data_IF_786380794604
#
_entry.id   IF_786380794604
#
_cell.length_a   1.000
_cell.length_b   1.000
_cell.length_c   1.000
_cell.angle_alpha   90.00
_cell.angle_beta   90.00
_cell.angle_gamma   90.00
#
_symmetry.space_group_name_H-M   'P 1'
#
loop_
_entity.id
_entity.type
_entity.pdbx_description
1 polymer ?
#
# COMPACT_ATOMS: atom_id res chain seq x y z
N UNK A 1 -27.04 15.75 -11.52
CA UNK A 1 -25.57 16.09 -12.08
C UNK A 1 -25.03 16.87 -12.65
N UNK A 2 -23.91 17.65 -12.70
CA UNK A 2 -23.10 17.90 -13.27
C UNK A 2 -21.33 17.24 -13.35
N UNK A 3 -21.13 16.93 -14.20
CA UNK A 3 -20.02 15.95 -14.88
C UNK A 3 -19.13 17.03 -15.27
N UNK A 4 -17.88 17.54 -15.09
CA UNK A 4 -16.78 17.74 -15.34
C UNK A 4 -15.64 17.10 -15.26
N UNK A 5 -14.98 17.02 -17.13
CA UNK A 5 -14.04 15.83 -17.12
C UNK A 5 -12.38 16.96 -16.79
N UNK A 6 -11.86 16.50 -16.22
CA UNK A 6 -10.27 16.95 -16.22
C UNK A 6 -9.48 17.54 -17.62
N UNK A 7 -9.79 16.55 -18.66
CA UNK A 7 -9.30 17.00 -19.63
C UNK A 7 -9.98 18.41 -20.24
N UNK A 8 -11.83 18.49 -20.10
CA UNK A 8 -12.12 19.82 -20.15
C UNK A 8 -11.63 21.32 -19.61
N UNK A 9 -11.06 20.31 -18.27
CA UNK A 9 -10.10 21.90 -17.68
C UNK A 9 -9.37 22.90 -18.00
N UNK A 10 -8.73 22.30 -19.00
CA UNK A 10 -7.09 22.58 -19.39
C UNK A 10 -6.19 22.75 -18.55
N UNK A 11 -6.08 21.61 -17.65
CA UNK A 11 -5.04 21.25 -16.41
C UNK A 11 -3.81 20.17 -17.19
N UNK A 12 -2.87 20.01 -17.16
CA UNK A 12 -1.57 19.41 -17.61
C UNK A 12 -2.03 18.09 -16.69
N UNK A 13 -2.49 17.11 -17.10
CA UNK A 13 -2.75 15.33 -16.64
C UNK A 13 -1.74 14.15 -17.06
N UNK A 14 -1.15 14.98 -17.96
CA UNK A 14 0.05 13.67 -18.75
C UNK A 14 0.55 13.33 -17.98
N UNK A 15 1.41 13.85 -16.33
CA UNK A 15 1.74 13.17 -15.42
C UNK A 15 1.20 13.16 -13.79
N UNK A 16 0.01 13.32 -13.91
CA UNK A 16 -0.79 13.82 -12.45
C UNK A 16 -0.90 12.10 -12.34
N UNK A 17 -0.62 12.10 -11.13
CA UNK A 17 -0.55 11.05 -9.78
C UNK A 17 -1.72 11.67 -9.10
N UNK A 18 -1.56 12.35 -8.08
CA UNK A 18 -3.02 12.91 -7.12
C UNK A 18 -3.28 13.54 -7.52
N UNK A 19 -4.71 14.19 -7.27
CA UNK A 19 -5.57 14.95 -7.30
C UNK A 19 -6.33 15.68 -5.78
N UNK A 20 -6.01 16.87 -5.47
CA UNK A 20 -6.99 17.35 -4.80
C UNK A 20 -7.82 18.10 -5.13
N UNK A 21 -9.36 17.99 -4.39
CA UNK A 21 -10.50 19.07 -5.12
C UNK A 21 -10.96 19.26 -4.17
N UNK A 22 -11.32 20.66 -4.12
CA UNK A 22 -12.06 21.64 -3.37
C UNK A 22 -13.37 21.82 -3.71
N UNK A 23 -14.36 21.56 -3.31
CA UNK A 23 -15.61 22.35 -3.96
C UNK A 23 -16.76 23.19 -2.28
N UNK A 24 -17.18 24.51 -2.93
CA UNK A 24 -17.84 25.18 -2.00
C UNK A 24 -18.69 26.06 -3.18
N UNK A 25 -19.65 26.24 -2.37
CA UNK A 25 -21.10 26.64 -2.57
C UNK A 25 -21.68 27.41 -1.71
N UNK A 26 -22.73 28.39 -2.21
CA UNK A 26 -23.32 30.43 -1.48
C UNK A 26 -24.79 29.53 -0.79
N UNK A 27 -25.28 28.39 -0.86
CA UNK A 27 -26.72 28.31 -0.24
C UNK A 27 -26.93 26.80 0.52
N UNK A 28 -28.02 27.00 1.58
CA UNK A 28 -28.29 25.93 2.30
C UNK A 28 -28.37 24.75 1.14
N UNK A 29 -27.73 23.99 1.14
CA UNK A 29 -27.46 22.96 0.30
C UNK A 29 -26.45 21.98 0.62
N UNK A 30 -27.16 20.34 0.54
CA UNK A 30 -25.74 19.23 0.55
C UNK A 30 -25.89 18.67 -0.45
N UNK A 31 -24.79 18.99 -0.89
CA UNK A 31 -23.78 19.58 -1.83
C UNK A 31 -22.49 17.86 -1.96
N UNK A 32 -22.94 17.01 -2.74
CA UNK A 32 -21.59 15.95 -2.43
C UNK A 32 -20.61 16.14 -3.85
N UNK A 33 -19.77 15.18 -3.71
CA UNK A 33 -18.44 15.42 -4.80
C UNK A 33 -17.83 13.89 -4.62
N UNK A 34 -17.84 13.69 -5.59
CA UNK A 34 -17.63 12.25 -6.42
C UNK A 34 -16.44 12.96 -7.57
N UNK A 35 -15.34 11.53 -7.39
CA UNK A 35 -14.72 11.39 -9.03
C UNK A 35 -15.48 10.08 -9.55
N UNK A 36 -15.60 10.06 -11.00
CA UNK A 36 -15.42 9.43 -11.84
C UNK A 36 -14.87 9.24 -13.15
N UNK A 37 -15.66 8.15 -13.84
CA UNK A 37 -14.54 7.46 -14.90
C UNK A 37 -15.82 6.95 -15.84
N UNK A 38 -15.35 6.77 -17.19
CA UNK A 38 -16.28 6.52 -18.06
C UNK A 38 -15.51 5.14 -18.44
N UNK A 39 -16.77 4.14 -18.84
CA UNK A 39 -16.40 3.20 -19.48
C UNK A 39 -17.98 2.56 -20.46
N UNK A 40 -17.04 3.00 -22.00
CA UNK A 40 -18.07 3.07 -22.81
C UNK A 40 -18.78 3.98 -22.59
N UNK A 41 -20.07 3.74 -22.51
CA UNK A 41 -21.49 4.71 -22.66
C UNK A 41 -21.80 5.23 -20.91
N UNK A 42 -20.97 4.56 -19.88
CA UNK A 42 -21.38 4.48 -18.77
C UNK A 42 -20.39 5.33 -17.93
N UNK A 43 -21.17 5.77 -16.72
CA UNK A 43 -20.45 6.20 -15.69
C UNK A 43 -20.57 5.59 -14.65
N UNK A 44 -19.49 5.42 -13.97
CA UNK A 44 -18.97 5.35 -12.55
C UNK A 44 -18.19 5.87 -11.87
N UNK A 45 -18.87 5.84 -10.41
CA UNK A 45 -18.05 6.47 -9.24
C UNK A 45 -16.99 5.53 -9.44
N UNK A 46 -15.53 6.35 -8.74
CA UNK A 46 -14.44 5.92 -8.54
C UNK A 46 -14.92 6.12 -6.86
N UNK A 47 -13.37 4.96 -6.07
CA UNK A 47 -13.30 4.97 -4.72
C UNK A 47 -13.21 6.35 -4.14
N UNK A 48 -12.92 7.61 -4.60
CA UNK A 48 -13.19 9.17 -4.13
C UNK A 48 -14.38 9.68 -4.05
N UNK A 49 -14.82 9.70 -3.15
CA UNK A 49 -15.63 10.14 -2.79
C UNK A 49 -15.46 11.42 -1.87
N UNK A 50 -16.54 12.34 -1.17
CA UNK A 50 -16.99 13.20 0.02
C UNK A 50 -18.44 13.75 0.26
N UNK A 51 -18.74 12.66 0.80
CA UNK A 51 -20.35 12.96 0.62
C UNK A 51 -20.77 12.90 2.93
N UNK A 52 -21.06 14.42 2.91
CA UNK A 52 -21.65 14.54 4.20
C UNK A 52 -23.08 15.26 4.18
N UNK A 53 -23.53 15.02 5.56
CA UNK A 53 -25.02 16.13 5.52
C UNK A 53 -24.73 17.44 5.96
N UNK A 54 -24.15 18.06 4.80
CA UNK A 54 -23.51 19.36 5.24
C UNK A 54 -24.48 20.29 5.45
N UNK A 55 -25.81 20.52 4.69
CA UNK A 55 -27.09 20.88 5.28
C UNK A 55 -27.44 21.05 6.52
N UNK A 56 -26.89 19.85 7.13
CA UNK A 56 -27.04 20.01 9.19
C UNK A 56 -26.44 20.64 9.99
N UNK A 57 -24.92 20.48 9.12
CA UNK A 57 -23.86 20.49 9.71
C UNK A 57 -23.55 22.46 9.42
N UNK A 58 -24.29 22.68 8.46
CA UNK A 58 -24.18 24.52 7.90
C UNK A 58 -22.81 24.90 7.16
N UNK A 59 -22.30 23.46 6.72
CA UNK A 59 -21.06 23.50 6.28
C UNK A 59 -21.49 23.44 4.58
N UNK A 60 -20.82 24.40 3.89
CA UNK A 60 -20.95 24.78 2.40
C UNK A 60 -19.34 24.05 1.27
N UNK A 61 -18.96 23.19 1.88
CA UNK A 61 -18.18 22.56 1.41
C UNK A 61 -17.93 21.25 1.36
N UNK A 62 -17.38 20.61 0.18
CA UNK A 62 -16.16 18.94 -0.13
C UNK A 62 -14.98 19.05 -0.25
N UNK A 63 -14.48 18.38 0.27
CA UNK A 63 -12.70 18.01 0.45
C UNK A 63 -12.53 17.04 -0.28
N UNK A 64 -11.60 16.30 -1.16
CA UNK A 64 -10.76 15.10 -1.92
C UNK A 64 -9.31 15.65 -1.52
N UNK A 65 -8.58 15.03 -0.67
CA UNK A 65 -6.61 15.76 -0.71
C UNK A 65 -6.06 14.68 -1.15
N UNK A 66 -6.06 13.62 -1.64
CA UNK A 66 -5.13 12.46 -2.11
C UNK A 66 -5.67 11.39 -2.99
N UNK A 67 -6.54 11.62 -3.89
CA UNK A 67 -7.24 10.61 -4.21
C UNK A 67 -5.61 10.15 -5.83
N UNK A 68 -5.34 9.15 -5.83
CA UNK A 68 -4.46 8.27 -6.81
C UNK A 68 -5.73 8.57 -8.03
N UNK A 69 -5.38 9.11 -8.69
CA UNK A 69 -6.12 9.25 -10.32
C UNK A 69 -5.65 8.25 -10.88
N UNK A 70 -4.02 7.87 -11.02
CA UNK A 70 -3.34 7.20 -11.92
C UNK A 70 -3.73 6.23 -12.89
N UNK A 71 -4.34 5.11 -11.81
CA UNK A 71 -5.23 3.78 -12.11
C UNK A 71 -6.25 4.50 -13.32
N UNK A 72 -7.17 5.81 -12.73
CA UNK A 72 -8.07 5.72 -13.59
C UNK A 72 -7.75 6.50 -15.11
N UNK A 73 -6.76 7.34 -14.45
CA UNK A 73 -6.15 7.86 -16.26
C UNK A 73 -4.88 6.93 -16.97
N UNK A 74 -4.69 5.81 -16.92
CA UNK A 74 -3.97 4.84 -17.76
C UNK A 74 -5.15 4.07 -18.16
N UNK A 75 -6.20 3.91 -17.21
CA UNK A 75 -7.24 2.94 -17.73
C UNK A 75 -8.30 3.30 -18.33
N UNK A 76 -9.15 4.75 -18.21
CA UNK A 76 -10.19 4.93 -18.43
C UNK A 76 -9.87 6.21 -19.74
N UNK A 77 -8.69 6.45 -19.68
CA UNK A 77 -8.05 8.07 -19.98
C UNK A 77 -8.75 9.61 -19.58
N UNK A 78 -9.52 9.27 -19.09
CA UNK A 78 -9.92 10.43 -18.26
C UNK A 78 -10.61 10.38 -16.76
N UNK A 79 -10.57 11.10 -16.17
CA UNK A 79 -11.23 11.25 -14.85
C UNK A 79 -12.45 12.44 -14.59
N UNK A 80 -13.57 12.66 -14.33
CA UNK A 80 -14.48 13.51 -14.02
C UNK A 80 -14.54 13.81 -12.81
N UNK A 81 -15.43 14.96 -12.41
CA UNK A 81 -15.52 15.70 -11.29
C UNK A 81 -17.04 16.07 -11.32
N UNK A 82 -18.14 14.87 -10.36
CA UNK A 82 -19.31 14.97 -10.07
C UNK A 82 -19.50 15.51 -8.86
N UNK A 83 -20.32 16.99 -9.09
CA UNK A 83 -21.47 17.37 -8.20
C UNK A 83 -22.73 16.75 -7.99
N UNK A 84 -23.03 16.30 -6.99
CA UNK A 84 -24.30 15.67 -7.16
C UNK A 84 -25.20 16.20 -5.50
N UNK A 85 -26.60 16.99 -6.15
CA UNK A 85 -27.38 17.24 -4.70
C UNK A 85 -28.00 16.68 -4.55
N UNK A 86 -28.07 15.93 -2.81
CA UNK A 86 -28.62 15.09 -2.08
C UNK A 86 -30.08 14.97 -2.03
N UNK A 87 -29.76 16.81 -1.92
CA UNK A 87 -31.47 17.29 -1.70
C UNK A 87 -32.41 16.69 -2.35
N UNK A 88 -33.66 17.03 -1.97
CA UNK A 88 -34.95 16.77 -2.69
C UNK A 88 -35.28 18.28 -3.80
N UNK A 89 -34.59 18.94 -3.01
CA UNK A 89 -35.42 20.32 -3.62
C UNK A 89 -33.84 20.43 -4.78
N UNK A 90 -34.54 21.39 -5.70
CA UNK A 90 -33.32 21.75 -7.13
C UNK A 90 -32.34 22.50 -6.28
N UNK A 91 -31.12 22.98 -6.46
CA UNK A 91 -30.06 23.63 -6.48
C UNK A 91 -29.85 24.98 -7.11
N UNK A 92 -29.96 26.20 -6.66
CA UNK A 92 -30.16 27.63 -7.78
C UNK A 92 -29.01 28.20 -7.51
N UNK A 93 -28.09 27.79 -6.38
CA UNK A 93 -26.98 28.70 -6.12
C UNK A 93 -25.34 28.68 -6.83
N UNK A 94 -24.69 29.31 -6.68
CA UNK A 94 -23.28 28.78 -7.55
C UNK A 94 -22.41 28.33 -6.55
N UNK A 95 -21.35 27.59 -7.33
CA UNK A 95 -20.74 26.52 -6.86
C UNK A 95 -19.23 26.58 -7.57
N UNK A 96 -17.99 26.35 -6.64
CA UNK A 96 -16.71 26.46 -7.20
C UNK A 96 -16.24 25.55 -7.03
N UNK A 97 -15.24 24.89 -7.87
CA UNK A 97 -14.42 23.77 -7.83
C UNK A 97 -12.79 24.00 -7.90
N UNK A 98 -12.11 23.55 -7.05
CA UNK A 98 -10.50 23.90 -7.39
C UNK A 98 -10.01 22.39 -7.24
N UNK A 99 -9.64 22.41 -8.40
CA UNK A 99 -8.59 21.07 -8.96
C UNK A 99 -7.08 21.51 -8.49
N UNK A 100 -6.13 20.60 -7.89
CA UNK A 100 -5.03 20.70 -8.02
C UNK A 100 -4.31 19.21 -8.48
N UNK A 101 -3.55 19.50 -9.55
CA UNK A 101 -2.82 18.10 -9.89
C UNK A 101 -1.01 17.70 -9.62
N UNK A 102 -0.76 16.73 -8.63
CA UNK A 102 0.14 16.77 -8.42
C UNK A 102 1.14 15.69 -9.46
N UNK A 103 2.25 15.82 -9.80
CA UNK A 103 2.89 14.81 -10.80
C UNK A 103 3.53 13.13 -9.89
N UNK A 104 3.67 12.30 -10.96
CA UNK A 104 4.19 11.31 -10.33
C UNK A 104 5.79 11.30 -10.05
N UNK A 105 6.09 11.49 -8.24
CA UNK A 105 7.71 11.61 -8.13
C UNK A 105 8.25 10.59 -9.01
N UNK A 106 9.76 10.92 -8.89
CA UNK A 106 10.72 9.93 -9.56
C UNK A 106 10.66 8.53 -8.29
N UNK A 107 10.23 8.59 -7.42
CA UNK A 107 9.63 7.26 -5.97
C UNK A 107 8.65 6.71 -6.16
N UNK A 108 7.73 7.31 -7.20
CA UNK A 108 6.34 6.64 -7.67
C UNK A 108 6.28 5.78 -8.50
N UNK A 109 7.64 5.74 -9.40
CA UNK A 109 8.09 4.76 -10.58
C UNK A 109 8.32 3.25 -10.09
N UNK A 110 8.02 2.85 -8.94
CA UNK A 110 8.47 1.57 -8.38
C UNK A 110 7.09 0.80 -8.76
N UNK A 111 7.70 -0.61 -9.90
CA UNK A 111 6.95 -1.12 -10.35
C UNK A 111 6.44 -2.29 -9.49
N UNK A 112 5.45 -2.87 -9.19
CA UNK A 112 4.91 -3.49 -8.16
C UNK A 112 3.94 -4.60 -9.41
N UNK A 113 4.93 -5.88 -9.54
CA UNK A 113 4.53 -7.26 -10.50
C UNK A 113 4.10 -8.25 -9.15
N UNK A 114 2.47 -8.61 -9.51
CA UNK A 114 1.74 -9.65 -9.15
C UNK A 114 1.88 -10.74 -9.68
N UNK A 115 2.24 -12.07 -8.85
CA UNK A 115 2.61 -13.30 -9.55
C UNK A 115 1.85 -14.26 -9.01
N UNK A 116 1.26 -15.40 -9.96
CA UNK A 116 0.06 -16.17 -9.42
C UNK A 116 -1.77 -15.80 -9.74
N UNK A 117 -1.76 -14.79 -9.97
CA UNK A 117 -3.21 -14.49 -10.56
C UNK A 117 -4.01 -15.27 -11.30
N UNK A 118 -4.51 -16.50 -10.79
CA UNK A 118 -5.35 -17.64 -11.47
C UNK A 118 -6.71 -17.05 -11.26
N UNK A 119 -7.65 -17.18 -11.90
CA UNK A 119 -9.02 -16.73 -11.55
C UNK A 119 -9.58 -17.25 -10.35
N UNK A 120 -10.31 -16.70 -9.83
CA UNK A 120 -10.53 -17.27 -8.40
C UNK A 120 -12.28 -17.48 -8.81
N UNK A 121 -11.83 -18.85 -7.87
CA UNK A 121 -13.77 -19.40 -8.11
C UNK A 121 -14.49 -18.57 -6.85
N UNK A 122 -15.84 -18.89 -6.50
CA UNK A 122 -16.57 -18.60 -5.16
C UNK A 122 -15.94 -18.99 -3.97
N UNK A 123 -15.62 -18.32 -3.10
CA UNK A 123 -15.32 -17.84 -1.96
C UNK A 123 -13.77 -19.02 -2.15
N UNK A 124 -12.96 -19.03 -2.97
CA UNK A 124 -11.42 -19.08 -2.74
C UNK A 124 -10.33 -18.32 -2.48
N UNK A 125 -9.80 -18.48 -1.67
CA UNK A 125 -8.77 -18.03 -1.01
C UNK A 125 -7.33 -18.08 -1.85
N UNK A 126 -6.67 -17.31 -2.18
CA UNK A 126 -5.25 -17.60 -2.44
C UNK A 126 -4.22 -16.49 -1.82
N UNK A 127 -2.65 -16.97 -2.03
CA UNK A 127 -1.82 -16.10 -1.71
C UNK A 127 -1.34 -15.66 -2.89
N UNK A 128 -0.60 -14.41 -2.85
CA UNK A 128 -0.14 -13.89 -4.10
C UNK A 128 1.24 -13.24 -3.52
N UNK A 129 2.25 -13.12 -4.54
CA UNK A 129 3.60 -12.53 -3.98
C UNK A 129 3.39 -11.34 -4.85
N UNK A 130 3.50 -9.98 -3.78
CA UNK A 130 4.43 -8.96 -4.03
C UNK A 130 5.73 -8.99 -5.04
N UNK A 131 6.22 -8.40 -5.91
CA UNK A 131 7.35 -8.39 -6.11
C UNK A 131 7.55 -6.76 -6.56
N UNK A 132 8.74 -6.08 -5.76
CA UNK A 132 8.86 -4.45 -6.22
C UNK A 132 10.19 -4.03 -6.99
N UNK A 133 10.21 -3.58 -7.49
CA UNK A 133 11.44 -2.92 -8.11
C UNK A 133 12.21 -1.98 -7.22
N UNK A 134 13.16 -2.69 -6.63
CA UNK A 134 13.55 -1.18 -5.67
C UNK A 134 14.56 -0.31 -6.30
N UNK A 135 15.01 -0.64 -7.59
CA UNK A 135 16.12 0.46 -8.67
C UNK A 135 16.01 1.83 -8.19
N UNK A 136 14.90 2.56 -8.09
CA UNK A 136 14.40 4.24 -8.14
C UNK A 136 13.95 4.08 -6.72
N UNK A 137 13.99 3.40 -5.83
CA UNK A 137 13.55 3.90 -4.53
C UNK A 137 14.43 4.38 -3.58
N UNK A 138 14.68 6.41 -3.52
CA UNK A 138 15.15 6.86 -2.54
C UNK A 138 15.64 6.18 -1.22
N UNK A 139 16.14 6.27 -0.35
CA UNK A 139 16.26 5.93 0.91
C UNK A 139 15.90 6.96 1.51
N UNK A 140 15.08 6.77 2.54
CA UNK A 140 14.66 7.55 4.01
C UNK A 140 13.18 8.20 3.35
N UNK A 141 12.71 7.19 2.61
CA UNK A 141 11.54 7.55 1.97
C UNK A 141 10.11 6.62 2.47
N UNK A 142 9.19 6.83 2.21
CA UNK A 142 7.70 6.19 2.02
C UNK A 142 6.92 6.47 0.75
N UNK A 143 6.84 5.30 0.23
CA UNK A 143 6.05 5.22 -0.72
C UNK A 143 4.64 4.37 -0.45
N UNK A 144 3.71 4.75 -1.26
CA UNK A 144 2.25 4.57 -0.74
C UNK A 144 2.07 3.93 -2.13
N UNK A 145 1.93 3.01 -2.02
CA UNK A 145 0.63 2.55 -3.27
C UNK A 145 -0.49 1.43 -3.14
N UNK A 146 -1.61 1.29 -4.05
CA UNK A 146 -2.51 0.64 -3.93
C UNK A 146 -2.68 -0.23 -5.19
N UNK A 147 -3.14 -1.32 -4.36
CA UNK A 147 -3.57 -2.87 -5.23
C UNK A 147 -5.27 -2.70 -5.27
N UNK A 148 -5.34 -2.09 -6.74
CA UNK A 148 -7.16 -2.69 -6.94
C UNK A 148 -7.05 -3.37 -7.23
N UNK A 149 -8.34 -4.24 -6.84
CA UNK A 149 -8.52 -5.62 -7.31
C UNK A 149 -9.81 -5.52 -8.16
N UNK A 150 -10.33 -5.96 -8.96
CA UNK A 150 -11.48 -5.94 -9.90
C UNK A 150 -12.01 -6.69 -10.56
N UNK A 151 -13.28 -6.48 -11.04
CA UNK A 151 -14.12 -7.95 -12.07
C UNK A 151 -13.82 -6.45 -13.57
N UNK A 152 -14.58 -7.37 -14.45
CA UNK A 152 -14.68 -6.83 -15.77
C UNK A 152 -15.19 -5.43 -15.74
N UNK A 153 -15.89 -5.21 -14.61
CA UNK A 153 -16.71 -4.19 -14.43
C UNK A 153 -16.64 -2.82 -13.81
N UNK A 154 -16.01 -3.30 -12.42
CA UNK A 154 -16.02 -3.02 -11.36
C UNK A 154 -14.82 -2.78 -10.29
N UNK A 155 -14.78 -2.26 -9.81
CA UNK A 155 -13.53 -2.01 -8.68
C UNK A 155 -14.00 -2.88 -7.59
N UNK A 156 -13.36 -4.00 -6.71
CA UNK A 156 -14.28 -5.28 -6.03
C UNK A 156 -13.88 -4.61 -4.41
N UNK A 157 -12.17 -4.57 -4.57
CA UNK A 157 -11.71 -4.57 -3.34
C UNK A 157 -10.12 -3.10 -3.74
N UNK A 158 -10.04 -2.49 -2.73
CA UNK A 158 -8.46 -2.18 -2.58
C UNK A 158 -7.36 -2.04 -1.34
N UNK A 159 -6.36 -2.11 -1.78
CA UNK A 159 -5.21 -2.63 -0.66
C UNK A 159 -4.34 -1.54 -0.10
N UNK A 160 -4.39 -0.42 0.24
CA UNK A 160 -3.31 0.06 0.58
C UNK A 160 -1.70 -0.11 0.52
N UNK A 161 -0.70 -0.24 0.47
CA UNK A 161 0.36 -0.75 0.47
C UNK A 161 1.19 0.36 0.64
N UNK A 162 2.37 0.40 1.81
CA UNK A 162 3.58 1.10 2.44
C UNK A 162 4.59 0.59 2.48
N UNK A 163 5.70 1.04 1.81
CA UNK A 163 6.91 0.44 1.59
C UNK A 163 8.01 1.86 2.28
N UNK A 164 8.45 1.53 3.19
CA UNK A 164 9.34 2.64 3.55
C UNK A 164 10.76 2.31 3.68
N UNK A 165 11.62 2.74 2.97
CA UNK A 165 13.44 2.76 3.57
C UNK A 165 13.75 3.78 4.18
N UNK A 166 14.42 2.43 4.76
CA UNK A 166 15.24 3.16 5.55
C UNK A 166 17.01 3.12 4.76
N UNK A 167 17.74 4.47 5.71
CA UNK A 167 19.00 4.03 5.33
C UNK A 167 20.20 3.74 6.21
N UNK A 168 20.49 2.89 5.64
CA UNK A 168 21.44 1.76 6.82
C UNK A 168 22.77 2.44 6.33
N UNK A 169 23.23 3.00 7.21
CA UNK A 169 24.72 3.78 7.14
C UNK A 169 25.71 2.74 7.54
N UNK A 170 26.24 1.79 6.55
CA UNK A 170 27.49 1.19 7.17
C UNK A 170 28.37 2.02 7.23
N UNK A 171 28.85 2.09 8.13
CA UNK A 171 30.15 2.60 9.00
C UNK A 171 31.04 1.45 8.56
N UNK A 172 31.84 1.89 7.25
CA UNK A 172 33.07 0.71 7.30
C UNK A 172 33.71 1.14 8.38
N UNK A 173 34.22 0.61 8.98
CA UNK A 173 35.26 0.32 9.86
C UNK A 173 36.67 0.26 8.94
N UNK A 174 37.75 0.54 8.53
CA UNK A 174 38.50 -0.32 7.54
C UNK A 174 39.65 -0.55 8.47
N UNK A 175 39.18 -2.32 8.38
CA UNK A 175 40.09 -3.15 9.19
C UNK A 175 40.30 -3.89 8.01
N UNK A 176 42.27 -3.54 7.66
CA UNK A 176 43.21 -3.50 6.78
C UNK A 176 43.46 -4.95 6.74
N UNK A 177 42.92 -6.04 6.27
CA UNK A 177 43.31 -7.53 6.19
C UNK A 177 43.16 -7.59 4.78
N UNK A 178 43.92 -8.50 4.83
CA UNK A 178 44.87 -8.68 2.97
C UNK A 178 43.72 -10.10 2.04
N UNK A 179 43.59 -9.46 1.01
CA UNK A 179 43.29 -10.67 -0.06
C UNK A 179 42.99 -12.13 0.20
N UNK A 180 41.84 -12.59 0.09
CA UNK A 180 41.57 -13.98 -1.14
C UNK A 180 40.26 -13.62 -1.65
N UNK A 181 39.92 -14.04 -2.76
CA UNK A 181 39.05 -13.35 -3.47
C UNK A 181 38.59 -15.07 -3.24
N UNK A 182 37.28 -14.98 -2.79
CA UNK A 182 36.10 -16.31 -3.35
C UNK A 182 34.95 -15.37 -3.07
N UNK A 183 34.37 -15.21 -4.52
CA UNK A 183 33.13 -14.62 -4.56
C UNK A 183 31.77 -15.66 -3.82
N UNK A 184 31.43 -15.88 -2.40
CA UNK A 184 30.10 -16.96 -2.41
C UNK A 184 29.63 -15.32 -1.90
N UNK A 185 28.37 -14.96 -2.91
CA UNK A 185 26.78 -14.79 -2.61
C UNK A 185 26.29 -15.88 -2.07
N UNK A 186 25.93 -15.47 -0.63
CA UNK A 186 25.41 -16.55 -0.19
C UNK A 186 23.89 -15.55 -0.30
N UNK A 187 23.06 -16.08 -0.52
CA UNK A 187 21.82 -15.98 -0.78
C UNK A 187 21.04 -16.44 0.31
N UNK A 188 20.10 -15.45 0.74
CA UNK A 188 19.09 -15.87 1.67
C UNK A 188 18.70 -17.62 0.82
N UNK A 189 18.26 -18.11 2.00
CA UNK A 189 17.34 -19.10 1.59
C UNK A 189 16.30 -18.92 1.45
N UNK A 190 16.15 -18.24 0.59
CA UNK A 190 14.51 -18.11 -0.13
C UNK A 190 13.28 -18.80 0.67
N UNK A 191 13.96 -19.42 1.64
CA UNK A 191 13.02 -20.82 1.86
C UNK A 191 12.73 -21.06 2.90
N UNK A 192 13.36 -20.08 3.94
CA UNK A 192 12.61 -20.22 5.78
C UNK A 192 11.89 -18.66 5.41
N UNK A 193 10.75 -19.27 6.38
CA UNK A 193 9.33 -17.89 6.45
C UNK A 193 8.98 -18.25 7.90
N UNK A 194 7.87 -16.87 8.05
CA UNK A 194 7.31 -17.32 8.89
C UNK A 194 5.94 -17.78 8.98
N UNK A 195 5.53 -19.11 9.59
CA UNK A 195 4.64 -19.50 9.06
C UNK A 195 3.20 -18.84 9.82
N UNK A 196 3.47 -19.51 11.05
CA UNK A 196 2.20 -18.72 11.87
C UNK A 196 3.25 -17.62 13.34
N UNK A 197 2.39 -16.83 13.75
CA UNK A 197 1.95 -16.60 14.67
C UNK A 197 1.35 -15.71 15.82
N UNK A 198 0.97 -15.59 17.17
CA UNK A 198 0.60 -15.38 17.92
C UNK A 198 0.80 -14.00 18.92
N UNK A 199 0.09 -12.97 18.56
CA UNK A 199 0.47 -11.66 19.15
C UNK A 199 -0.48 -11.70 20.20
N UNK A 200 -0.09 -11.27 21.53
CA UNK A 200 -0.35 -11.31 23.41
C UNK A 200 -1.84 -12.00 23.25
N UNK A 201 -1.68 -13.44 23.19
CA UNK A 201 -2.99 -14.06 23.73
C UNK A 201 -3.15 -14.01 25.14
N UNK A 202 -4.54 -13.64 25.21
CA UNK A 202 -4.61 -13.56 26.94
C UNK A 202 -4.19 -14.54 27.52
N UNK A 203 -3.56 -14.34 28.47
CA UNK A 203 -2.47 -15.21 29.57
C UNK A 203 -1.75 -15.79 29.39
N UNK A 204 -1.36 -15.73 27.56
CA UNK A 204 -0.47 -16.77 27.27
C UNK A 204 1.12 -16.35 26.80
N UNK A 205 2.09 -16.91 26.31
CA UNK A 205 3.85 -16.00 25.82
C UNK A 205 3.19 -15.79 24.10
N UNK A 206 3.53 -14.71 23.85
CA UNK A 206 3.89 -14.18 22.32
C UNK A 206 4.71 -15.44 21.74
N UNK A 207 4.45 -16.00 20.35
CA UNK A 207 4.93 -17.19 19.83
C UNK A 207 4.70 -16.20 17.84
N UNK A 208 6.01 -16.63 17.89
CA UNK A 208 6.08 -16.86 16.30
C UNK A 208 7.12 -18.14 15.37
N UNK A 209 6.61 -18.98 15.11
CA UNK A 209 6.81 -20.14 14.32
C UNK A 209 7.14 -20.02 12.87
N UNK A 210 8.83 -20.41 12.95
CA UNK A 210 9.15 -20.74 11.37
C UNK A 210 9.18 -21.86 10.63
N UNK A 211 8.87 -21.52 9.46
CA UNK A 211 8.90 -22.91 8.98
C UNK A 211 10.08 -23.10 7.41
N UNK A 212 10.89 -23.98 7.49
CA UNK A 212 12.26 -24.08 5.81
C UNK A 212 11.42 -24.75 4.90
N UNK A 213 10.68 -24.37 4.22
CA UNK A 213 10.65 -24.92 2.83
C UNK A 213 11.70 -25.32 2.29
N UNK A 214 13.05 -25.59 2.23
CA UNK A 214 14.15 -25.46 1.48
C UNK A 214 14.45 -27.12 1.71
N UNK A 215 15.39 -27.44 0.74
CA UNK A 215 16.26 -29.02 1.46
C UNK A 215 17.34 -29.04 1.77
N UNK A 216 17.81 -28.05 2.38
CA UNK A 216 18.52 -27.89 3.47
C UNK A 216 18.46 -27.45 4.63
N UNK A 217 18.84 -28.08 5.93
CA UNK A 217 18.87 -27.02 7.18
C UNK A 217 19.28 -26.07 7.21
N UNK A 218 18.65 -25.46 8.26
CA UNK A 218 19.44 -23.54 8.19
C UNK A 218 19.76 -23.47 10.04
N UNK A 219 20.53 -22.86 9.70
CA UNK A 219 21.18 -22.17 11.17
C UNK A 219 20.81 -20.84 11.43
N UNK A 220 19.83 -20.64 12.84
CA UNK A 220 19.61 -19.27 12.67
C UNK A 220 20.29 -18.67 13.35
N UNK A 221 21.57 -19.21 13.97
CA UNK A 221 22.83 -18.17 14.00
C UNK A 221 22.68 -17.36 13.32
N UNK A 222 22.81 -15.58 14.48
CA UNK A 222 22.35 -14.43 13.81
C UNK A 222 21.16 -14.39 12.87
N UNK A 223 20.41 -14.64 13.10
CA UNK A 223 18.55 -14.61 13.16
C UNK A 223 17.89 -13.67 13.94
N UNK A 224 17.06 -12.65 13.63
CA UNK A 224 16.24 -11.72 14.58
C UNK A 224 14.79 -11.77 13.93
N UNK A 225 13.68 -11.89 14.84
CA UNK A 225 12.63 -11.34 14.78
C UNK A 225 11.76 -10.03 15.93
N UNK A 226 11.46 -8.96 14.97
CA UNK A 226 11.47 -7.54 15.96
C UNK A 226 12.60 -7.78 17.10
N UNK A 227 14.17 -7.71 16.50
CA UNK A 227 15.45 -7.68 17.29
C UNK A 227 15.65 -8.21 18.15
N UNK A 228 14.88 -9.76 18.34
CA UNK A 228 15.38 -10.89 19.24
C UNK A 228 15.82 -12.07 18.51
N UNK A 229 17.25 -11.99 18.45
CA UNK A 229 17.88 -12.62 18.38
C UNK A 229 17.30 -14.50 18.71
N UNK A 230 17.50 -15.02 17.39
CA UNK A 230 17.19 -16.96 17.58
C UNK A 230 18.62 -17.09 17.73
N UNK A 231 18.45 -18.92 17.34
CA UNK A 231 19.40 -19.57 17.74
C UNK A 231 18.70 -21.00 17.64
N UNK A 232 19.59 -22.12 16.94
CA UNK A 232 19.35 -23.25 16.63
C UNK A 232 19.90 -23.29 15.09
N UNK A 233 19.12 -25.24 15.02
CA UNK A 233 19.09 -25.48 13.32
C UNK A 233 17.63 -25.87 13.23
N UNK A 234 17.06 -25.48 11.94
CA UNK A 234 16.07 -25.60 11.47
C UNK A 234 15.92 -26.57 10.39
N UNK A 235 15.17 -27.91 10.79
CA UNK A 235 15.60 -29.01 10.30
C UNK A 235 15.21 -28.95 8.43
N UNK A 236 15.53 -29.47 7.24
CA UNK A 236 14.61 -29.78 6.47
C UNK A 236 13.18 -30.33 6.18
N UNK A 237 12.53 -29.40 5.72
CA UNK A 237 11.04 -29.14 5.72
C UNK A 237 10.41 -29.35 6.97
N UNK A 238 11.63 -28.32 7.72
CA UNK A 238 11.37 -28.45 9.93
C UNK A 238 10.51 -27.51 9.72
N UNK A 239 9.95 -27.31 11.29
CA UNK A 239 9.63 -26.02 11.63
C UNK A 239 9.91 -25.71 13.17
N UNK A 240 9.84 -24.42 13.95
CA UNK A 240 10.24 -24.06 15.19
C UNK A 240 9.54 -23.43 15.49
N UNK A 241 9.22 -23.11 17.06
CA UNK A 241 8.19 -21.79 17.47
C UNK A 241 9.29 -20.99 18.50
N UNK A 242 9.45 -19.68 18.28
CA UNK A 242 10.28 -18.98 19.59
C UNK A 242 9.21 -18.44 20.39
N UNK A 243 9.29 -18.32 21.67
CA UNK A 243 8.48 -17.63 22.59
C UNK A 243 9.15 -16.51 22.88
N UNK A 244 8.52 -15.49 22.82
CA UNK A 244 8.79 -14.12 23.70
C UNK A 244 8.32 -13.80 25.05
N UNK A 245 9.55 -13.16 25.95
CA UNK A 245 8.96 -13.25 27.43
C UNK A 245 8.32 -11.95 27.68
N UNK A 246 9.00 -10.86 26.71
CA UNK A 246 8.36 -9.27 26.40
C UNK A 246 7.06 -9.49 25.34
N UNK A 247 6.14 -8.85 25.51
CA UNK A 247 5.35 -7.68 24.66
C UNK A 247 5.77 -7.23 23.34
N UNK A 248 6.64 -8.00 22.31
CA UNK A 248 7.55 -7.61 21.28
C UNK A 248 6.17 -7.32 20.21
N UNK A 249 4.92 -8.22 19.89
CA UNK A 249 4.14 -8.38 19.35
C UNK A 249 2.47 -7.33 19.57
N UNK A 250 3.01 -5.84 19.37
CA UNK A 250 1.57 -4.86 19.92
C UNK A 250 0.57 -5.87 19.44
N UNK A 251 -0.96 -5.37 19.76
CA UNK A 251 -2.29 -5.95 19.06
C UNK A 251 -3.19 -4.86 18.13
N UNK A 252 -1.81 -4.06 17.53
CA UNK A 252 -2.44 -2.55 16.76
C UNK A 252 -1.69 -2.42 15.97
N UNK A 253 -1.67 -3.47 14.62
CA UNK A 253 -1.24 -3.12 13.45
C UNK A 253 0.27 -3.13 13.18
N UNK A 254 0.90 -3.71 14.27
CA UNK A 254 2.60 -4.52 14.14
C UNK A 254 2.96 -5.05 12.68
N UNK A 255 4.04 -4.94 12.61
CA UNK A 255 4.92 -5.57 10.91
C UNK A 255 5.90 -6.73 12.05
N UNK A 256 5.68 -7.96 11.94
CA UNK A 256 6.85 -8.81 12.28
C UNK A 256 7.93 -8.95 10.98
N UNK A 257 8.77 -8.99 11.06
CA UNK A 257 10.10 -9.20 9.90
C UNK A 257 11.50 -10.29 10.75
N UNK A 258 11.11 -11.17 9.80
CA UNK A 258 12.51 -12.04 10.11
C UNK A 258 13.99 -11.85 9.61
N UNK A 259 14.80 -11.46 10.10
CA UNK A 259 15.99 -11.21 9.41
C UNK A 259 17.17 -11.51 9.46
N UNK A 260 17.70 -12.42 9.18
CA UNK A 260 18.95 -13.26 9.03
C UNK A 260 20.32 -12.39 8.71
N UNK A 261 20.47 -11.86 9.52
CA UNK A 261 21.37 -11.04 9.90
C UNK A 261 21.18 -10.19 11.39
N UNK A 262 21.99 -10.40 12.78
CA UNK A 262 21.30 -9.71 13.92
C UNK A 262 22.18 -8.38 13.62
N UNK A 263 23.12 -8.35 12.62
CA UNK A 263 23.69 -6.76 12.39
C UNK A 263 22.60 -5.87 12.25
N UNK A 264 21.15 -6.05 12.27
CA UNK A 264 20.15 -5.54 12.09
C UNK A 264 19.55 -4.92 10.93
N UNK A 265 20.42 -4.93 9.41
CA UNK A 265 20.33 -4.68 8.68
C UNK A 265 19.10 -5.04 7.81
N UNK A 266 17.83 -4.27 7.43
CA UNK A 266 17.13 -3.93 6.58
C UNK A 266 17.49 -3.75 5.13
#
# INVERSE_FOLDING_TARGET
YKIKWLSDMNLNTENAKYAAINLTWDTARNLDLFLVYADGPFIYETRFSSEHENNQLGEYWEKIEKADIRYYMDKYGDVGIEVYNADSEMFFGNFTVKVNLKDVKEQDNVTINLHNIATLGPYASRNFTLRVNGSRIKENKTNDFLLVVENSSQEISWIPIRIKTTQTTITSTTSTSTTSTSTTTIPLPADVVINEFMPNPNGTSEWVELYNKGGSAQNLINWSIAGQALSGTLGISGWTYFNFTSAILNNTGDTIILLNDSSGQV
#
